data_IF_308282391175
#
_entry.id   IF_308282391175
#
_cell.length_a   1.000
_cell.length_b   1.000
_cell.length_c   1.000
_cell.angle_alpha   90.00
_cell.angle_beta   90.00
_cell.angle_gamma   90.00
#
_symmetry.space_group_name_H-M   'P 1'
#
loop_
_entity.id
_entity.type
_entity.pdbx_description
1 polymer ?
#
# COMPACT_ATOMS: atom_id res chain seq x y z
N UNK A 1 -7.92 12.67 2.89
CA UNK A 1 -8.63 11.79 3.50
C UNK A 1 -9.90 10.81 3.14
N UNK A 2 -9.67 9.84 3.85
CA UNK A 2 -10.37 8.62 3.23
C UNK A 2 -10.79 8.01 4.93
N UNK A 3 -11.76 6.83 4.67
CA UNK A 3 -11.81 6.23 5.98
C UNK A 3 -10.87 4.73 5.57
N UNK A 4 -10.19 4.46 6.51
CA UNK A 4 -9.28 2.67 5.92
C UNK A 4 -9.57 2.11 7.69
N UNK A 5 -9.53 0.71 7.43
CA UNK A 5 -9.32 -0.31 8.44
C UNK A 5 -7.76 -1.37 7.92
N UNK A 6 -7.44 -1.93 8.92
CA UNK A 6 -7.00 -2.54 8.46
C UNK A 6 -6.61 -3.95 9.23
N UNK A 7 -7.42 -5.14 8.78
CA UNK A 7 -7.44 -6.82 8.92
C UNK A 7 -6.45 -7.28 10.23
N UNK A 8 -6.98 -7.91 10.85
CA UNK A 8 -5.76 -8.89 11.58
C UNK A 8 -4.87 -9.63 10.90
N UNK A 9 -4.01 -10.45 12.16
CA UNK A 9 -2.82 -11.30 11.41
C UNK A 9 -3.54 -12.32 10.47
N UNK A 10 -4.79 -12.63 10.94
CA UNK A 10 -4.96 -13.87 10.26
C UNK A 10 -5.64 -13.28 8.42
N UNK A 11 -6.08 -12.32 8.40
CA UNK A 11 -6.51 -12.07 7.44
C UNK A 11 -5.40 -11.47 6.53
N UNK A 12 -4.56 -11.42 6.95
CA UNK A 12 -2.83 -10.87 7.02
C UNK A 12 -3.18 -9.45 6.51
N UNK A 13 -3.43 -8.77 7.76
CA UNK A 13 -3.43 -7.51 7.75
C UNK A 13 -4.45 -6.74 6.20
N UNK A 14 -5.19 -7.54 5.79
CA UNK A 14 -6.45 -6.68 5.01
C UNK A 14 -6.41 -5.52 4.68
N UNK A 15 -6.07 -4.68 4.01
CA UNK A 15 -6.52 -3.22 3.63
C UNK A 15 -7.94 -3.07 3.22
N UNK A 16 -8.06 -2.21 3.76
CA UNK A 16 -10.07 -1.82 3.28
C UNK A 16 -10.15 0.17 3.60
N UNK A 17 -10.47 0.20 2.31
CA UNK A 17 -10.30 1.94 2.41
C UNK A 17 -11.46 2.52 1.75
N UNK A 18 -12.39 3.52 2.34
CA UNK A 18 -13.78 3.67 2.14
C UNK A 18 -13.65 5.25 0.79
N UNK A 19 -14.73 6.06 0.57
CA UNK A 19 -14.28 7.02 -0.01
C UNK A 19 -13.03 7.72 -0.18
N UNK A 20 -12.53 8.64 -1.02
CA UNK A 20 -11.65 9.22 -0.97
C UNK A 20 -12.12 10.65 -1.60
N UNK A 21 -11.23 11.71 -0.21
CA UNK A 21 -11.67 13.31 -0.82
C UNK A 21 -10.04 13.57 -0.76
N UNK A 22 -9.76 15.01 -1.60
CA UNK A 22 -8.51 15.39 -1.76
C UNK A 22 -7.76 15.67 -3.00
N UNK A 23 -6.77 15.84 -3.17
CA UNK A 23 -6.11 16.06 -4.26
C UNK A 23 -4.85 15.87 -4.65
N UNK A 24 -4.70 14.43 -3.89
CA UNK A 24 -3.38 14.02 -4.64
C UNK A 24 -3.60 12.94 -5.27
N UNK A 25 -4.70 13.03 -5.79
CA UNK A 25 -5.19 11.53 -6.92
C UNK A 25 -5.72 10.42 -5.73
N UNK A 26 -6.65 9.72 -6.25
CA UNK A 26 -6.67 8.17 -5.57
C UNK A 26 -6.12 6.59 -5.92
N UNK A 27 -4.76 6.97 -6.07
CA UNK A 27 -4.09 5.60 -6.19
C UNK A 27 -3.94 4.59 -4.76
N UNK A 28 -4.60 4.98 -3.59
CA UNK A 28 -4.32 4.09 -2.67
C UNK A 28 -5.95 3.31 -2.68
N UNK A 29 -7.13 3.53 -3.57
CA UNK A 29 -7.79 2.98 -3.83
C UNK A 29 -7.61 1.65 -4.30
N UNK A 30 -6.86 1.69 -5.60
CA UNK A 30 -5.79 0.53 -6.61
C UNK A 30 -5.20 -0.75 -5.41
N UNK A 31 -5.14 -0.37 -3.97
CA UNK A 31 -5.22 -1.38 -2.72
C UNK A 31 -6.08 -1.84 -2.33
N UNK A 32 -6.93 -1.65 -2.42
CA UNK A 32 -8.42 -1.61 -1.70
C UNK A 32 -8.38 -3.28 -1.78
N UNK A 33 -8.88 -4.24 -0.21
CA UNK A 33 -8.86 -5.56 -0.22
C UNK A 33 -7.59 -6.45 -0.52
N UNK A 34 -6.39 -5.71 -0.64
CA UNK A 34 -5.34 -6.53 -0.92
C UNK A 34 -4.87 -7.07 0.51
N UNK A 35 -3.72 -7.49 0.26
CA UNK A 35 -3.32 -8.66 1.67
C UNK A 35 -1.89 -7.54 1.64
N UNK A 36 -1.33 -7.99 2.67
CA UNK A 36 0.24 -7.44 3.41
C UNK A 36 1.14 -8.32 3.01
N UNK A 37 1.92 -7.54 1.95
CA UNK A 37 3.42 -8.56 1.69
C UNK A 37 4.28 -8.12 2.45
N UNK A 38 5.27 -8.55 3.15
CA UNK A 38 6.81 -8.03 3.05
C UNK A 38 7.71 -9.11 2.81
N UNK A 39 9.01 -8.99 2.60
CA UNK A 39 10.54 -9.79 2.47
C UNK A 39 9.91 -10.78 2.62
N UNK A 40 9.53 -11.17 3.95
CA UNK A 40 9.69 -12.39 4.32
C UNK A 40 8.09 -13.73 4.29
N UNK A 41 6.88 -12.45 3.65
CA UNK A 41 5.53 -12.73 3.94
C UNK A 41 5.28 -12.78 2.55
N UNK A 42 5.10 -13.46 1.44
CA UNK A 42 4.53 -13.38 0.16
C UNK A 42 3.05 -13.24 -0.11
N UNK A 43 2.43 -12.63 0.21
CA UNK A 43 0.70 -12.42 -0.05
C UNK A 43 0.06 -11.64 -0.59
N UNK A 44 1.40 -11.18 -2.19
CA UNK A 44 -0.08 -10.88 -2.87
C UNK A 44 -0.31 -11.39 -4.25
N UNK A 45 -0.88 -11.08 -4.92
CA UNK A 45 -1.69 -11.52 -6.27
C UNK A 45 -0.88 -12.24 -7.52
N UNK A 46 0.39 -11.67 -7.22
CA UNK A 46 1.61 -11.62 -8.80
C UNK A 46 2.35 -12.77 -8.60
N UNK A 47 2.77 -12.59 -10.01
CA UNK A 47 4.38 -14.01 -10.61
C UNK A 47 5.11 -13.95 -9.41
N UNK A 48 5.51 -12.84 -9.56
CA UNK A 48 6.91 -12.47 -8.92
C UNK A 48 6.40 -11.79 -7.39
N UNK A 49 7.41 -12.08 -5.98
CA UNK A 49 7.15 -11.95 -4.34
C UNK A 49 7.85 -10.28 -5.04
N UNK A 50 6.60 -9.57 -4.80
CA UNK A 50 6.56 -8.09 -4.92
C UNK A 50 7.10 -7.13 -4.20
N UNK A 51 7.54 -7.25 -3.05
CA UNK A 51 7.96 -6.78 -1.57
C UNK A 51 9.40 -7.36 -1.77
N UNK A 52 9.62 -7.96 -2.16
CA UNK A 52 11.46 -9.01 -2.34
C UNK A 52 11.80 -7.85 -3.81
N UNK A 53 11.41 -7.52 -4.62
CA UNK A 53 11.29 -6.83 -5.84
C UNK A 53 11.56 -5.38 -5.74
N UNK A 54 10.66 -4.67 -4.60
CA UNK A 54 10.26 -3.17 -4.42
C UNK A 54 10.83 -3.05 -3.16
N UNK A 55 11.61 -3.39 -2.59
CA UNK A 55 12.39 -3.40 -1.11
C UNK A 55 11.51 -2.74 -0.17
N UNK A 56 10.29 -3.19 0.11
CA UNK A 56 9.25 -2.25 0.90
C UNK A 56 8.45 -3.22 1.02
N UNK A 57 7.42 -3.28 2.23
CA UNK A 57 6.53 -3.98 2.78
C UNK A 57 5.29 -3.23 2.72
N UNK A 58 3.99 -4.02 1.79
CA UNK A 58 3.09 -2.96 1.03
C UNK A 58 1.58 -4.00 0.98
N UNK A 59 0.58 -3.77 0.80
CA UNK A 59 -0.27 -4.21 0.19
C UNK A 59 -0.38 -4.20 -1.38
N UNK A 60 0.22 -4.97 -1.92
CA UNK A 60 0.55 -5.11 -3.42
C UNK A 60 -1.15 -5.59 -4.34
N UNK A 61 -1.05 -4.61 -5.23
CA UNK A 61 -1.73 -4.99 -6.36
C UNK A 61 -1.59 -5.87 -7.33
N UNK A 62 -2.44 -6.64 -8.36
CA UNK A 62 -1.76 -6.92 -9.75
C UNK A 62 -0.84 -6.17 -10.69
N UNK A 63 0.62 -6.65 -10.66
CA UNK A 63 1.64 -5.69 -11.20
C UNK A 63 2.24 -4.88 -10.64
N UNK A 64 1.90 -4.85 -8.89
CA UNK A 64 3.36 -4.50 -8.14
C UNK A 64 3.22 -3.04 -7.45
N UNK A 65 2.41 -2.34 -7.87
CA UNK A 65 1.84 -1.43 -6.90
C UNK A 65 2.00 0.21 -7.77
N UNK A 66 1.16 1.14 -7.76
CA UNK A 66 0.99 2.53 -8.42
C UNK A 66 1.63 3.19 -7.12
N UNK A 67 1.82 2.69 -6.06
CA UNK A 67 1.84 3.82 -4.47
C UNK A 67 2.31 2.98 -3.59
N UNK A 68 3.73 3.09 -3.36
CA UNK A 68 4.32 2.23 -2.06
C UNK A 68 4.97 3.86 -1.44
N UNK A 69 4.71 3.93 -0.04
CA UNK A 69 5.08 4.99 0.66
C UNK A 69 6.14 4.22 1.14
N UNK A 70 6.66 2.91 1.53
CA UNK A 70 7.67 2.35 2.27
C UNK A 70 8.72 1.44 1.21
N UNK A 71 8.94 1.73 0.04
CA UNK A 71 10.17 2.04 -0.69
C UNK A 71 11.51 2.30 0.06
N UNK A 72 12.63 1.94 -0.39
CA UNK A 72 13.88 2.62 0.21
C UNK A 72 13.70 4.36 -0.31
N UNK A 73 14.43 5.42 0.34
CA UNK A 73 14.50 6.76 -0.19
C UNK A 73 14.76 7.01 -1.37
N UNK A 74 13.97 7.96 -1.63
CA UNK A 74 14.34 7.77 -3.53
C UNK A 74 13.94 7.19 -4.18
N UNK A 75 13.01 6.18 -4.29
CA UNK A 75 11.87 5.63 -5.08
C UNK A 75 11.10 5.41 -4.11
N UNK A 76 10.00 6.12 -3.41
CA UNK A 76 8.95 6.38 -2.46
C UNK A 76 8.24 6.59 -4.12
N UNK A 77 6.71 6.04 -3.96
CA UNK A 77 6.12 6.25 -5.51
C UNK A 77 4.72 7.24 -4.75
N UNK A 78 4.04 7.78 -5.51
CA UNK A 78 2.49 8.21 -5.51
C UNK A 78 2.34 8.90 -7.15
N UNK A 79 2.31 7.94 -7.90
CA UNK A 79 1.39 7.99 -9.35
C UNK A 79 2.93 9.16 -9.56
N UNK A 80 4.06 8.68 -9.49
CA UNK A 80 5.60 9.52 -9.59
C UNK A 80 6.24 9.43 -7.93
N UNK A 81 7.41 9.98 -8.37
CA UNK A 81 8.74 9.38 -6.91
C UNK A 81 8.58 10.57 -6.49
N UNK A 82 8.36 10.26 -4.97
CA UNK A 82 8.23 11.41 -4.19
C UNK A 82 8.84 11.38 -2.91
N UNK A 83 9.83 12.75 -2.60
CA UNK A 83 10.67 12.70 -1.67
C UNK A 83 10.00 12.20 0.22
N UNK A 84 8.86 12.64 0.32
CA UNK A 84 8.68 12.94 1.67
C UNK A 84 7.52 12.64 1.44
N UNK A 85 6.97 11.70 2.41
CA UNK A 85 4.94 11.24 2.78
C UNK A 85 4.99 10.73 4.35
N UNK A 86 3.76 11.37 4.44
CA UNK A 86 3.57 10.79 6.22
C UNK A 86 1.97 10.33 6.11
N UNK A 87 1.90 9.02 6.50
CA UNK A 87 0.82 8.50 6.61
C UNK A 87 0.50 8.68 8.20
N UNK A 88 -0.84 9.29 8.10
CA UNK A 88 -1.64 9.76 9.83
C UNK A 88 -3.09 9.06 9.92
N UNK A 89 -3.60 8.82 10.89
CA UNK A 89 -5.02 8.49 11.34
C UNK A 89 -5.15 9.43 12.39
N UNK A 90 -6.46 9.52 12.22
CA UNK A 90 -7.41 10.52 13.43
C UNK A 90 -8.19 10.03 13.61
N UNK A 91 -8.78 9.86 14.81
CA UNK A 91 -10.78 9.24 15.45
C UNK A 91 -11.46 10.31 14.43
N UNK A 92 -12.47 9.60 14.07
CA UNK A 92 -13.61 10.05 13.92
C UNK A 92 -14.46 10.96 14.78
#
# INVERSE_FOLDING_TARGET
MRLASIGDAASKYRLTVGDYSGNAGDKFNDHNGDKFSAKDQDNDSWVTHCASVHQGPWWYNGGCDHVNLNRPFGKMAWAGYILRSVMMIRKI
#
